data_IF_786435864540
#
_entry.id   IF_786435864540
#
_cell.length_a   1.000
_cell.length_b   1.000
_cell.length_c   1.000
_cell.angle_alpha   90.00
_cell.angle_beta   90.00
_cell.angle_gamma   90.00
#
_symmetry.space_group_name_H-M   'P 1'
#
loop_
_entity.id
_entity.type
_entity.pdbx_description
1 polymer ?
#
# COMPACT_ATOMS: atom_id res chain seq x y z
N UNK A 1 -23.42 1.43 14.60
CA UNK A 1 -22.28 1.19 13.96
C UNK A 1 -21.42 0.94 15.39
N UNK A 2 -20.78 0.12 15.21
CA UNK A 2 -19.59 -0.58 16.54
C UNK A 2 -18.47 -1.10 15.99
N UNK A 3 -17.28 0.61 16.72
CA UNK A 3 -16.31 0.77 16.47
C UNK A 3 -15.45 -0.21 16.69
N UNK A 4 -15.18 -1.34 15.87
CA UNK A 4 -14.48 -2.58 16.35
C UNK A 4 -12.81 -2.24 16.96
N UNK A 5 -12.60 -1.82 18.21
CA UNK A 5 -11.34 -1.29 18.75
C UNK A 5 -10.46 -2.65 18.26
N UNK A 6 -9.23 -2.81 17.12
CA UNK A 6 -8.55 -3.09 16.76
C UNK A 6 -7.86 -3.73 17.61
N UNK A 7 -7.67 -4.92 18.32
CA UNK A 7 -6.96 -5.36 19.37
C UNK A 7 -5.41 -5.40 18.39
N UNK A 8 -4.68 -4.49 19.03
CA UNK A 8 -3.28 -4.10 18.85
C UNK A 8 -2.63 -5.00 19.97
N UNK A 9 -2.02 -6.19 19.15
CA UNK A 9 -1.09 -7.14 20.23
C UNK A 9 0.15 -6.32 20.38
N UNK A 10 0.73 -6.49 21.58
CA UNK A 10 2.11 -5.41 21.59
C UNK A 10 3.18 -6.59 21.13
N UNK A 11 3.90 -6.08 20.17
CA UNK A 11 4.79 -6.72 19.12
C UNK A 11 5.90 -5.93 19.79
N UNK A 12 7.12 -6.70 19.85
CA UNK A 12 8.49 -6.36 20.87
C UNK A 12 8.98 -6.42 19.38
N UNK A 13 9.67 -4.98 19.13
CA UNK A 13 10.52 -4.73 18.10
C UNK A 13 11.91 -4.60 18.48
N UNK A 14 12.71 -4.65 17.99
CA UNK A 14 13.77 -4.62 17.84
C UNK A 14 14.68 -3.40 16.82
N UNK A 15 14.76 -1.94 17.20
CA UNK A 15 15.52 -0.71 16.74
C UNK A 15 16.79 -0.53 17.18
N UNK A 16 17.24 0.15 15.91
CA UNK A 16 18.53 0.80 16.52
C UNK A 16 18.54 2.19 17.35
N UNK A 17 18.70 1.89 18.13
CA UNK A 17 19.00 3.13 19.50
C UNK A 17 19.25 4.26 19.32
N UNK A 18 20.12 4.39 18.36
CA UNK A 18 20.38 5.81 17.51
C UNK A 18 18.84 6.40 17.03
N UNK A 19 17.87 5.93 16.20
CA UNK A 19 16.81 5.99 15.68
C UNK A 19 15.72 6.37 17.23
N UNK A 20 15.64 5.28 17.70
CA UNK A 20 15.00 5.86 18.95
C UNK A 20 15.14 6.96 19.80
N UNK A 21 16.61 6.84 20.08
CA UNK A 21 17.10 8.30 20.96
C UNK A 21 16.09 9.77 19.97
N UNK A 22 16.39 9.71 18.60
CA UNK A 22 16.62 10.57 18.26
C UNK A 22 14.81 10.98 18.19
N UNK A 23 14.09 9.49 17.42
CA UNK A 23 12.57 9.51 17.46
C UNK A 23 11.76 10.24 18.83
N UNK A 24 12.55 9.66 20.01
CA UNK A 24 11.98 10.67 21.09
C UNK A 24 12.49 11.97 21.62
N UNK A 25 13.46 12.50 21.02
CA UNK A 25 13.70 13.99 20.97
C UNK A 25 12.88 14.59 20.23
N UNK A 26 11.97 14.30 19.01
CA UNK A 26 11.39 15.06 17.91
C UNK A 26 9.57 14.31 18.36
N UNK A 27 9.67 13.72 19.99
CA UNK A 27 8.19 13.22 20.45
C UNK A 27 7.62 12.83 19.21
N UNK A 28 8.48 11.50 19.02
CA UNK A 28 7.54 10.58 18.11
C UNK A 28 7.46 9.56 18.55
N UNK A 29 6.11 9.13 18.39
CA UNK A 29 5.39 8.03 18.81
C UNK A 29 5.76 6.56 17.86
N UNK A 30 6.67 6.37 18.59
CA UNK A 30 7.25 5.06 17.90
C UNK A 30 6.09 3.86 17.69
N UNK A 31 5.25 3.61 18.27
CA UNK A 31 4.35 2.72 17.90
C UNK A 31 3.39 3.23 16.67
N UNK A 32 2.95 4.46 16.60
CA UNK A 32 2.26 4.81 15.38
C UNK A 32 3.24 4.90 14.34
N UNK A 33 4.42 5.24 14.23
CA UNK A 33 5.03 5.45 12.91
C UNK A 33 5.63 4.28 12.50
N UNK A 34 6.11 2.85 13.37
CA UNK A 34 6.08 1.28 12.93
C UNK A 34 4.76 1.30 12.25
N UNK A 35 3.72 1.47 13.04
CA UNK A 35 2.46 1.06 12.62
C UNK A 35 2.10 1.64 11.11
N UNK A 36 2.58 2.96 10.94
CA UNK A 36 2.55 3.73 9.53
C UNK A 36 3.45 2.79 8.37
N UNK A 37 4.51 3.03 8.58
CA UNK A 37 5.75 1.88 7.98
C UNK A 37 5.03 0.51 7.42
N UNK A 38 4.46 -0.65 8.34
CA UNK A 38 4.51 -1.56 7.83
C UNK A 38 3.53 -1.66 7.17
N UNK A 39 1.91 -0.60 7.53
CA UNK A 39 0.76 -0.61 6.44
C UNK A 39 1.28 -0.31 5.63
N UNK A 40 2.20 0.59 5.01
CA UNK A 40 2.52 0.93 3.62
C UNK A 40 3.62 -0.16 3.12
N UNK A 41 4.49 -0.82 3.91
CA UNK A 41 5.55 -2.03 3.22
C UNK A 41 4.52 -3.04 2.83
N UNK A 42 2.99 -3.44 3.96
CA UNK A 42 2.09 -4.42 3.44
C UNK A 42 1.63 -3.87 2.05
N UNK A 43 0.93 -2.79 1.71
CA UNK A 43 0.16 -1.89 0.60
C UNK A 43 1.07 -2.50 -0.68
N UNK A 44 2.30 -2.18 -0.53
CA UNK A 44 3.18 -2.25 -1.61
C UNK A 44 3.53 -3.39 -2.06
N UNK A 45 3.86 -4.69 -0.57
CA UNK A 45 4.00 -5.88 -1.35
C UNK A 45 2.74 -6.24 -2.02
N UNK A 46 1.41 -6.35 -1.43
CA UNK A 46 0.05 -6.61 -2.04
C UNK A 46 0.11 -6.09 -3.50
N UNK A 47 0.47 -4.78 -3.69
CA UNK A 47 0.38 -4.19 -5.00
C UNK A 47 0.94 -4.85 -6.43
N UNK A 48 2.54 -5.26 -5.53
CA UNK A 48 3.21 -5.84 -6.37
C UNK A 48 2.83 -7.18 -6.47
N UNK A 49 2.60 -8.02 -5.82
CA UNK A 49 1.77 -9.36 -6.35
C UNK A 49 0.88 -9.01 -6.92
N UNK A 50 -0.07 -8.44 -6.60
CA UNK A 50 -1.56 -8.23 -7.52
C UNK A 50 -0.82 -7.76 -8.89
N UNK A 51 0.00 -6.91 -9.09
CA UNK A 51 0.84 -6.57 -10.80
C UNK A 51 1.35 -7.83 -11.46
N UNK A 52 2.01 -8.74 -10.25
CA UNK A 52 2.54 -9.87 -10.80
C UNK A 52 1.36 -11.32 -11.43
N UNK A 53 0.64 -11.12 -10.53
CA UNK A 53 -0.69 -12.00 -10.75
C UNK A 53 -1.59 -11.81 -12.22
N UNK A 54 -1.68 -10.09 -12.07
CA UNK A 54 -2.06 -9.82 -13.03
C UNK A 54 -1.54 -8.99 -14.60
N UNK A 55 -0.46 -9.82 -14.42
CA UNK A 55 0.39 -9.02 -15.51
C UNK A 55 -0.25 -9.41 -17.13
N UNK A 56 -0.56 -10.61 -17.00
CA UNK A 56 -1.33 -10.85 -17.97
C UNK A 56 -2.38 -10.43 -18.80
N UNK A 57 -3.29 -10.13 -17.64
CA UNK A 57 -4.82 -10.01 -17.96
C UNK A 57 -4.35 -7.82 -18.67
N UNK A 58 -3.64 -7.34 -17.35
CA UNK A 58 -3.44 -5.69 -18.36
C UNK A 58 -2.86 -6.14 -19.41
N UNK A 59 -1.75 -6.92 -19.78
CA UNK A 59 -1.07 -7.20 -21.10
C UNK A 59 -2.41 -7.64 -22.42
N UNK A 60 -3.15 -8.18 -21.80
CA UNK A 60 -3.89 -8.72 -22.46
C UNK A 60 -5.34 -7.48 -23.16
N UNK A 61 -5.27 -6.81 -22.27
CA UNK A 61 -6.18 -5.77 -22.15
C UNK A 61 -5.55 -4.67 -22.80
N UNK A 62 -4.25 -4.11 -22.78
CA UNK A 62 -3.46 -3.18 -23.68
C UNK A 62 -2.86 -3.65 -25.38
N UNK A 63 -3.38 -5.05 -25.38
CA UNK A 63 -3.48 -5.63 -26.92
C UNK A 63 -4.53 -4.79 -27.30
N UNK A 64 -5.43 -5.25 -26.39
CA UNK A 64 -7.08 -5.38 -27.06
C UNK A 64 -7.00 -3.69 -27.41
N UNK A 65 -6.89 -3.13 -26.45
CA UNK A 65 -7.24 -1.14 -26.69
C UNK A 65 -6.39 -1.02 -27.54
N UNK A 66 -4.65 -1.33 -27.70
CA UNK A 66 -4.41 -1.37 -29.34
C UNK A 66 -5.09 -1.70 -30.43
N UNK A 67 -5.44 -3.01 -30.88
CA UNK A 67 -6.18 -3.51 -31.46
C UNK A 67 -7.56 -2.87 -32.20
N UNK A 68 -8.53 -2.31 -31.30
CA UNK A 68 -9.76 -1.56 -31.04
C UNK A 68 -9.87 -0.41 -30.98
N UNK A 69 -8.77 0.28 -30.52
CA UNK A 69 -9.06 1.29 -29.80
C UNK A 69 -9.59 1.27 -28.56
N UNK A 70 -9.91 2.45 -27.97
CA UNK A 70 -10.49 2.21 -26.59
C UNK A 70 -11.84 2.33 -26.56
N UNK A 71 -12.65 1.13 -25.45
CA UNK A 71 -14.07 1.08 -25.57
C UNK A 71 -14.37 2.76 -24.86
N UNK A 72 -16.10 2.63 -25.34
CA UNK A 72 -16.70 4.08 -25.57
C UNK A 72 -15.51 5.46 -25.74
N UNK A 73 -14.69 5.41 -26.39
CA UNK A 73 -13.95 6.67 -26.79
C UNK A 73 -14.78 7.67 -27.61
N UNK A 74 -15.60 7.18 -28.06
CA UNK A 74 -16.81 7.72 -29.22
C UNK A 74 -17.95 8.65 -28.03
N UNK A 75 -17.90 8.48 -26.39
CA UNK A 75 -18.49 9.03 -25.62
C UNK A 75 -18.11 10.05 -24.78
N UNK A 76 -16.46 10.06 -25.34
CA UNK A 76 -15.77 11.42 -23.86
C UNK A 76 -15.90 12.82 -24.72
N UNK A 77 -16.82 13.34 -23.80
CA UNK A 77 -16.33 14.64 -23.86
C UNK A 77 -15.47 14.85 -22.97
N UNK A 78 -14.74 16.26 -23.57
CA UNK A 78 -13.51 16.86 -23.50
C UNK A 78 -14.10 17.86 -22.57
#
# INVERSE_FOLDING_TARGET
MAMTATIKRPTNVSLPQNLVLEAKSLDISLSKACERGLTEAIAEARSARWLAENKGAVEAWNQRVEAVGLPLARFRQF
#
